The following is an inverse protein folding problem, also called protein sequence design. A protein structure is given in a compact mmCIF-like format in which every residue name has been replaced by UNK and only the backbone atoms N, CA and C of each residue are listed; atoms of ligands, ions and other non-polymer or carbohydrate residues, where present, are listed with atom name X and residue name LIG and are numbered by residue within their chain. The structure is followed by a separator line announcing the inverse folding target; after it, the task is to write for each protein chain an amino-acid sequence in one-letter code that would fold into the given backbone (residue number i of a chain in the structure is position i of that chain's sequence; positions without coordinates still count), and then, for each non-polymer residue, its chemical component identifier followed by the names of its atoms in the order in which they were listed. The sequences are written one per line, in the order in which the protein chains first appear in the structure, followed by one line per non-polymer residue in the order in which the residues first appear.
data_IF_467115240939
#
_entry.id   IF_467115240939
#
_cell.length_a   1.000
_cell.length_b   1.000
_cell.length_c   1.000
_cell.angle_alpha   90.00
_cell.angle_beta   90.00
_cell.angle_gamma   90.00
#
_symmetry.space_group_name_H-M   'P 1'
#
loop_
_entity.id
_entity.type
_entity.pdbx_description
1 polymer ?
#
# COMPACT_ATOMS: atom_id res chain seq x y z
N UNK A 1 4.25 -26.87 -68.17
CA UNK A 1 3.64 -26.01 -66.77
C UNK A 1 4.87 -26.07 -65.92
N UNK A 2 5.50 -24.84 -65.28
CA UNK A 2 6.76 -25.10 -64.71
C UNK A 2 6.70 -24.67 -63.35
N UNK A 3 7.11 -25.82 -62.07
CA UNK A 3 6.92 -25.75 -60.76
C UNK A 3 7.67 -24.27 -60.16
N UNK A 4 7.69 -23.67 -59.45
CA UNK A 4 8.38 -22.69 -59.42
C UNK A 4 8.16 -22.45 -57.93
N UNK A 5 9.80 -22.64 -57.16
CA UNK A 5 9.86 -22.82 -56.20
C UNK A 5 10.03 -21.57 -55.21
N UNK A 6 9.69 -21.26 -54.34
CA UNK A 6 10.08 -19.99 -53.64
C UNK A 6 10.76 -20.26 -52.13
N UNK A 7 12.09 -19.44 -52.66
CA UNK A 7 13.19 -19.20 -51.49
C UNK A 7 13.14 -18.79 -50.30
N UNK A 8 13.72 -19.98 -49.31
CA UNK A 8 14.17 -19.27 -47.65
C UNK A 8 14.94 -18.44 -47.65
N UNK A 9 14.36 -17.28 -47.25
CA UNK A 9 15.59 -15.78 -47.02
C UNK A 9 15.46 -15.96 -45.14
N UNK A 10 16.81 -16.48 -44.47
CA UNK A 10 16.80 -16.64 -43.32
C UNK A 10 17.58 -15.16 -42.85
N UNK A 11 17.10 -14.14 -41.93
CA UNK A 11 17.05 -12.96 -42.26
C UNK A 11 17.90 -13.33 -40.86
N UNK A 12 19.11 -13.25 -40.20
CA UNK A 12 19.84 -13.28 -39.41
C UNK A 12 20.74 -11.67 -38.98
N UNK A 13 19.69 -11.07 -37.85
CA UNK A 13 20.51 -10.07 -37.49
C UNK A 13 20.56 -9.61 -35.89
N UNK A 14 21.15 -9.43 -35.07
CA UNK A 14 21.79 -8.43 -34.08
C UNK A 14 21.32 -9.41 -32.60
N UNK A 15 22.44 -10.13 -32.15
CA UNK A 15 23.02 -10.22 -31.00
C UNK A 15 23.43 -8.83 -30.47
N UNK A 16 22.64 -8.12 -29.73
CA UNK A 16 23.15 -7.49 -28.85
C UNK A 16 23.45 -7.92 -27.46
N UNK A 17 24.83 -7.38 -27.58
CA UNK A 17 25.17 -7.68 -25.86
C UNK A 17 24.74 -6.77 -24.90
N UNK A 18 23.91 -7.64 -24.26
CA UNK A 18 23.50 -6.88 -22.40
C UNK A 18 24.66 -7.38 -21.65
N UNK A 19 25.64 -6.80 -21.28
CA UNK A 19 26.22 -7.12 -20.32
C UNK A 19 25.43 -6.88 -18.81
N UNK A 20 24.97 -8.21 -18.20
CA UNK A 20 23.99 -7.77 -17.29
C UNK A 20 25.27 -8.22 -15.99
N UNK A 21 25.65 -6.73 -15.66
CA UNK A 21 26.14 -6.64 -14.14
C UNK A 21 25.53 -7.16 -12.98
N UNK A 22 26.16 -8.22 -12.76
CA UNK A 22 26.54 -8.82 -11.35
C UNK A 22 26.36 -7.76 -10.45
N UNK A 23 25.47 -7.05 -9.76
CA UNK A 23 25.63 -6.33 -8.85
C UNK A 23 25.43 -6.98 -7.16
N UNK A 24 27.29 -6.80 -6.89
CA UNK A 24 27.79 -7.85 -5.87
C UNK A 24 27.41 -7.09 -4.61
N UNK A 25 26.21 -7.82 -3.77
CA UNK A 25 25.70 -7.45 -2.92
C UNK A 25 26.33 -6.86 -1.30
N UNK A 26 27.37 -5.75 -1.67
CA UNK A 26 27.82 -5.78 -0.43
C UNK A 26 27.23 -5.56 1.15
N UNK A 27 27.78 -6.72 1.59
CA UNK A 27 27.30 -6.48 3.07
C UNK A 27 28.08 -6.04 4.32
N UNK A 28 27.60 -4.39 4.36
CA UNK A 28 27.47 -3.85 5.77
C UNK A 28 27.30 -4.28 6.82
N UNK A 29 27.45 -5.18 7.38
CA UNK A 29 28.02 -5.33 8.88
C UNK A 29 28.48 -4.15 9.40
N UNK A 30 28.06 -3.66 10.82
CA UNK A 30 28.36 -2.92 11.87
C UNK A 30 27.64 -1.78 12.32
N UNK A 31 27.53 -1.88 13.93
CA UNK A 31 27.44 -0.62 14.69
C UNK A 31 26.72 -0.46 15.08
N UNK A 32 26.86 -0.76 16.52
CA UNK A 32 25.73 0.84 17.62
C UNK A 32 24.88 0.58 17.79
N UNK A 33 24.48 -0.48 18.92
CA UNK A 33 24.03 -0.73 20.25
C UNK A 33 23.73 0.67 20.92
N UNK A 34 22.47 1.14 20.57
CA UNK A 34 22.15 2.79 21.45
C UNK A 34 21.15 2.42 22.56
N UNK A 35 21.54 2.43 23.81
CA UNK A 35 21.07 2.18 25.07
C UNK A 35 20.07 3.13 25.23
N UNK A 36 18.79 2.63 25.24
CA UNK A 36 17.84 3.48 25.85
C UNK A 36 17.29 3.46 26.91
N UNK A 37 17.35 4.72 28.15
CA UNK A 37 16.91 4.51 28.96
C UNK A 37 15.82 4.35 29.33
N UNK A 38 15.09 4.49 30.75
CA UNK A 38 13.66 4.08 30.73
C UNK A 38 12.70 5.72 30.89
N UNK A 39 11.58 5.45 30.30
CA UNK A 39 10.95 6.69 30.95
C UNK A 39 10.07 6.14 31.62
N UNK A 40 9.96 7.04 32.81
CA UNK A 40 9.10 6.67 34.02
C UNK A 40 7.34 6.58 33.26
N UNK A 41 6.34 6.01 34.02
CA UNK A 41 4.99 5.71 34.19
C UNK A 41 4.44 7.47 34.27
N UNK A 42 3.79 7.44 32.94
CA UNK A 42 2.78 8.55 33.54
C UNK A 42 1.59 8.55 33.80
N UNK A 43 0.77 8.82 35.14
CA UNK A 43 -0.39 8.67 35.68
C UNK A 43 -1.79 8.76 34.59
N UNK A 44 -2.30 7.65 35.26
CA UNK A 44 -3.74 7.86 34.40
C UNK A 44 -4.81 9.13 35.18
N UNK A 45 -4.78 10.19 34.76
CA UNK A 45 -6.11 10.83 35.72
C UNK A 45 -7.03 11.22 34.99
N UNK A 46 -8.25 10.28 35.40
CA UNK A 46 -9.44 10.22 34.89
C UNK A 46 -9.92 12.03 35.31
N UNK A 47 -10.32 12.68 34.64
CA UNK A 47 -10.92 14.20 34.28
C UNK A 47 -12.62 13.61 33.80
N UNK A 48 -13.35 14.00 34.52
CA UNK A 48 -15.00 13.96 34.41
C UNK A 48 -15.44 14.94 34.70
N UNK A 49 -16.09 15.59 33.42
CA UNK A 49 -16.98 17.17 33.14
C UNK A 49 -17.92 16.69 34.38
N UNK A 50 -18.22 17.10 35.50
CA UNK A 50 -19.45 17.30 35.65
C UNK A 50 -20.08 18.68 35.36
N UNK A 51 -21.14 18.53 34.67
CA UNK A 51 -22.35 19.32 34.32
C UNK A 51 -22.73 19.51 35.50
N UNK A 52 -22.43 20.76 35.76
CA UNK A 52 -23.27 21.66 36.44
C UNK A 52 -24.06 22.57 35.77
N UNK A 53 -25.43 22.50 35.73
CA UNK A 53 -26.45 22.93 35.54
C UNK A 53 -26.68 24.44 36.17
N UNK A 54 -26.40 25.48 35.36
CA UNK A 54 -26.93 26.65 35.98
C UNK A 54 -27.82 27.07 35.70
N UNK A 55 -28.84 27.42 36.44
CA UNK A 55 -30.13 27.46 36.78
C UNK A 55 -30.62 28.61 36.30
N UNK A 56 -30.41 29.71 35.09
CA UNK A 56 -30.71 31.11 35.14
C UNK A 56 -31.77 31.39 35.39
N UNK A 57 -32.69 31.76 35.83
CA UNK A 57 -33.65 33.03 36.29
C UNK A 57 -33.96 33.73 35.45
N UNK A 58 -34.53 34.03 34.48
CA UNK A 58 -34.19 35.24 33.44
C UNK A 58 -35.89 35.55 34.47
N UNK A 59 -35.27 37.34 35.34
CA UNK A 59 -36.16 38.12 35.64
C UNK A 59 -36.56 38.65 34.42
N UNK A 60 -37.81 39.15 34.35
CA UNK A 60 -38.86 40.09 33.26
C UNK A 60 -38.16 41.35 33.61
N UNK A 61 -37.76 42.20 32.81
CA UNK A 61 -36.96 43.27 32.08
C UNK A 61 -37.76 43.42 31.49
N UNK A 62 -39.57 44.60 31.07
CA UNK A 62 -39.69 44.99 30.42
C UNK A 62 -39.22 46.52 30.01
N UNK A 63 -38.87 46.87 29.39
CA UNK A 63 -38.10 47.92 28.98
C UNK A 63 -37.71 48.21 27.14
N UNK A 64 -38.57 49.19 27.04
CA UNK A 64 -38.38 49.75 25.64
C UNK A 64 -37.41 49.66 24.95
N UNK A 65 -37.40 48.38 23.67
CA UNK A 65 -36.73 47.91 22.75
C UNK A 65 -37.22 47.66 22.04
N UNK A 66 -37.70 49.07 20.96
CA UNK A 66 -38.78 49.14 19.48
C UNK A 66 -38.09 49.29 18.30
N UNK A 67 -36.26 49.15 18.61
CA UNK A 67 -35.59 50.07 17.36
C UNK A 67 -34.60 49.07 16.61
N UNK A 68 -34.68 48.01 17.97
CA UNK A 68 -33.48 46.95 17.38
C UNK A 68 -34.17 45.97 16.41
N UNK A 69 -35.66 45.59 15.97
CA UNK A 69 -36.47 44.87 15.56
C UNK A 69 -35.84 44.93 13.88
N UNK A 70 -35.35 45.90 13.82
CA UNK A 70 -35.42 46.24 12.09
C UNK A 70 -33.68 45.99 11.45
N UNK A 71 -33.15 45.77 12.57
CA UNK A 71 -32.00 46.03 12.17
C UNK A 71 -31.22 43.96 12.21
N UNK A 72 -32.25 43.61 13.18
CA UNK A 72 -32.27 42.05 13.68
C UNK A 72 -32.87 41.22 12.13
N UNK A 73 -34.12 41.87 11.13
CA UNK A 73 -34.69 41.12 9.93
C UNK A 73 -33.36 41.42 8.55
N UNK A 74 -33.20 42.57 8.48
CA UNK A 74 -31.87 42.39 8.05
C UNK A 74 -30.94 41.58 8.08
N UNK A 75 -30.42 41.15 8.91
CA UNK A 75 -29.31 40.00 9.56
C UNK A 75 -29.35 38.86 9.33
N UNK A 76 -31.04 38.42 9.56
CA UNK A 76 -31.68 37.76 9.11
C UNK A 76 -31.84 36.80 7.48
N UNK A 77 -32.36 37.72 6.42
CA UNK A 77 -32.27 38.09 5.49
C UNK A 77 -30.72 37.86 4.64
N UNK A 78 -29.90 38.17 5.03
CA UNK A 78 -28.72 38.16 4.66
C UNK A 78 -27.73 36.63 4.61
N UNK A 79 -28.34 36.27 5.72
CA UNK A 79 -28.14 34.68 6.59
C UNK A 79 -29.00 34.10 5.17
N UNK A 80 -30.22 33.82 5.49
CA UNK A 80 -30.80 32.87 4.11
C UNK A 80 -31.14 32.98 3.06
N UNK A 81 -29.94 34.74 2.60
CA UNK A 81 -29.71 34.92 0.81
C UNK A 81 -28.05 33.42 1.04
N UNK A 82 -27.26 33.94 1.88
CA UNK A 82 -25.97 33.05 1.73
C UNK A 82 -26.23 32.03 1.98
N UNK A 83 -27.08 30.98 2.85
CA UNK A 83 -27.59 30.09 2.88
C UNK A 83 -27.95 29.18 1.48
N UNK A 84 -29.03 30.24 1.16
CA UNK A 84 -29.54 29.41 -0.12
C UNK A 84 -28.41 29.74 -1.33
N UNK A 85 -27.31 30.39 -1.49
CA UNK A 85 -26.14 30.97 -2.39
C UNK A 85 -25.21 29.54 -2.67
N UNK A 86 -25.05 28.97 -1.28
CA UNK A 86 -24.35 28.14 -0.48
C UNK A 86 -25.33 26.50 -1.01
N UNK A 87 -26.36 27.12 -0.73
CA UNK A 87 -27.59 25.31 -1.16
C UNK A 87 -27.53 24.89 -3.41
N UNK A 88 -26.92 26.41 -3.53
CA UNK A 88 -27.29 26.57 -4.86
C UNK A 88 -25.56 25.50 -6.12
N UNK A 89 -24.68 26.42 -4.73
CA UNK A 89 -23.40 25.86 -5.63
C UNK A 89 -23.13 24.14 -5.33
N UNK A 90 -23.44 24.04 -3.82
CA UNK A 90 -23.73 22.11 -3.76
C UNK A 90 -24.59 21.57 -5.16
N UNK A 91 -25.61 21.95 -4.65
CA UNK A 91 -26.53 21.45 -6.15
C UNK A 91 -25.95 21.26 -7.77
N UNK A 92 -25.27 22.60 -8.31
CA UNK A 92 -24.65 22.22 -9.04
C UNK A 92 -23.19 21.51 -9.40
N UNK A 93 -22.87 21.01 -8.03
CA UNK A 93 -21.77 19.93 -8.76
C UNK A 93 -22.70 18.27 -8.61
N UNK A 94 -23.81 18.37 -8.43
CA UNK A 94 -24.41 17.11 -8.44
C UNK A 94 -25.22 16.43 -9.86
N UNK A 95 -24.99 16.76 -10.55
CA UNK A 95 -25.71 17.00 -11.96
C UNK A 95 -24.45 15.99 -13.36
N UNK A 96 -22.93 16.11 -13.37
CA UNK A 96 -22.44 15.30 -14.08
C UNK A 96 -22.28 13.67 -13.21
N UNK A 97 -23.41 13.04 -12.64
CA UNK A 97 -23.00 11.68 -12.65
C UNK A 97 -22.95 11.00 -13.53
N UNK A 98 -21.75 11.51 -14.49
CA UNK A 98 -21.29 10.35 -15.47
C UNK A 98 -21.90 8.74 -14.95
N UNK A 99 -22.64 8.13 -15.79
CA UNK A 99 -22.91 6.32 -15.18
C UNK A 99 -22.05 6.03 -14.55
N UNK A 100 -22.07 5.76 -13.63
CA UNK A 100 -21.09 5.30 -12.88
C UNK A 100 -21.01 3.74 -13.24
N UNK A 101 -19.45 3.38 -13.87
CA UNK A 101 -19.67 1.90 -14.44
C UNK A 101 -19.29 1.02 -13.22
N UNK A 102 -19.92 0.33 -13.09
CA UNK A 102 -19.95 -0.80 -11.46
C UNK A 102 -18.83 -1.72 -12.47
N UNK A 103 -17.92 -2.01 -11.42
CA UNK A 103 -16.67 -3.38 -11.89
C UNK A 103 -17.04 -3.94 -11.28
N UNK A 104 -17.57 -5.48 -11.55
CA UNK A 104 -17.36 -6.79 -11.53
C UNK A 104 -16.42 -7.11 -10.99
N UNK A 105 -16.09 -7.81 -9.75
CA UNK A 105 -14.87 -8.63 -9.35
C UNK A 105 -14.31 -9.66 -10.25
N UNK A 106 -13.17 -9.74 -11.27
CA UNK A 106 -13.01 -11.03 -11.77
C UNK A 106 -12.91 -12.15 -10.80
N UNK A 107 -13.15 -13.13 -11.45
CA UNK A 107 -12.57 -14.88 -11.03
C UNK A 107 -10.97 -14.56 -10.58
N UNK A 108 -10.88 -15.38 -9.27
CA UNK A 108 -9.30 -15.59 -8.68
C UNK A 108 -8.90 -14.57 -7.77
N UNK A 109 -7.89 -14.55 -7.55
CA UNK A 109 -7.11 -14.05 -6.34
C UNK A 109 -6.32 -12.77 -7.13
N UNK A 110 -6.03 -11.47 -6.76
CA UNK A 110 -5.06 -10.47 -7.28
C UNK A 110 -3.40 -11.49 -7.45
N UNK A 111 -2.96 -10.72 -8.12
CA UNK A 111 -1.68 -11.12 -8.64
C UNK A 111 -1.20 -12.63 -8.62
N UNK A 112 -2.23 -13.78 -8.82
CA UNK A 112 -1.91 -14.88 -8.40
C UNK A 112 -1.41 -15.84 -10.11
N UNK A 113 -0.86 -14.88 -10.66
CA UNK A 113 -0.35 -16.12 -12.41
C UNK A 113 -1.26 -16.32 -12.88
N UNK A 114 -1.13 -18.11 -13.69
CA UNK A 114 -1.94 -18.90 -13.84
C UNK A 114 -3.59 -18.72 -13.86
N UNK A 115 -3.92 -18.28 -12.91
CA UNK A 115 -5.68 -18.22 -12.02
C UNK A 115 -5.93 -17.10 -11.36
N UNK A 116 -5.31 -16.02 -11.32
CA UNK A 116 -5.42 -14.89 -11.07
C UNK A 116 -5.74 -13.72 -12.33
N UNK A 117 -5.81 -12.76 -11.47
CA UNK A 117 -6.12 -11.60 -12.37
C UNK A 117 -5.05 -10.04 -11.98
N UNK A 118 -4.53 -9.39 -12.77
CA UNK A 118 -4.26 -8.12 -12.66
C UNK A 118 -4.81 -6.74 -12.03
N UNK A 119 -5.01 -6.97 -10.72
CA UNK A 119 -5.45 -5.93 -9.72
C UNK A 119 -5.71 -4.25 -11.00
N UNK A 120 -4.32 -3.97 -11.17
CA UNK A 120 -4.29 -2.42 -12.48
C UNK A 120 -5.65 -2.96 -13.48
N UNK A 121 -5.41 -3.83 -14.11
CA UNK A 121 -6.41 -3.94 -15.60
C UNK A 121 -8.00 -4.18 -14.58
N UNK A 122 -8.05 -5.04 -13.83
CA UNK A 122 -9.28 -5.12 -13.41
C UNK A 122 -10.04 -3.47 -12.90
N UNK A 123 -9.12 -2.66 -12.58
CA UNK A 123 -10.10 -1.44 -12.20
C UNK A 123 -9.86 -0.71 -13.53
N UNK A 124 -9.62 -1.09 -14.21
CA UNK A 124 -9.75 0.21 -15.63
C UNK A 124 -8.38 0.70 -15.73
N UNK A 125 -7.66 0.77 -14.95
CA UNK A 125 -6.17 1.75 -15.24
C UNK A 125 -5.26 2.03 -16.14
N UNK A 126 -5.57 1.81 -17.16
CA UNK A 126 -4.40 1.37 -18.37
C UNK A 126 -3.68 2.90 -18.37
N UNK A 127 -2.56 2.40 -19.15
CA UNK A 127 -1.76 3.53 -19.41
C UNK A 127 -0.69 4.34 -18.14
N UNK A 128 -0.68 5.38 -18.19
CA UNK A 128 0.93 6.22 -17.27
C UNK A 128 -0.34 6.53 -16.43
N UNK A 129 -0.49 7.32 -16.59
CA UNK A 129 -1.53 7.95 -15.91
C UNK A 129 -2.95 7.03 -14.89
N UNK A 130 -2.67 6.03 -15.80
CA UNK A 130 -3.80 4.83 -14.67
C UNK A 130 -2.75 4.24 -13.51
N UNK A 131 -1.80 4.17 -13.92
CA UNK A 131 -0.59 3.85 -13.03
C UNK A 131 -0.08 4.49 -11.81
N UNK A 132 -0.34 5.76 -12.32
CA UNK A 132 -0.04 7.05 -11.06
C UNK A 132 -1.29 6.57 -10.31
N UNK A 133 -2.08 6.58 -10.32
CA UNK A 133 -3.70 7.00 -9.90
C UNK A 133 -3.34 5.51 -8.93
N UNK A 134 -3.31 4.43 -9.59
CA UNK A 134 -3.29 2.89 -8.98
C UNK A 134 -2.37 3.16 -7.57
N UNK A 135 -1.40 3.64 -7.95
CA UNK A 135 -0.11 3.74 -6.75
C UNK A 135 -0.52 4.76 -5.41
N UNK A 136 -1.23 6.07 -6.58
CA UNK A 136 -1.94 6.74 -5.01
C UNK A 136 -2.82 6.12 -4.22
N UNK A 137 -3.08 5.54 -4.91
CA UNK A 137 -4.30 4.87 -4.28
C UNK A 137 -3.85 3.44 -2.80
N UNK A 138 -2.80 3.30 -3.63
CA UNK A 138 -2.11 1.96 -2.74
C UNK A 138 -1.52 2.59 -2.14
N UNK A 139 -0.73 3.69 -2.14
CA UNK A 139 -0.28 4.56 -1.10
C UNK A 139 -1.30 5.04 0.32
N UNK A 140 -2.41 5.51 -0.18
CA UNK A 140 -4.07 5.85 0.71
C UNK A 140 -4.19 4.79 1.71
N UNK A 141 -3.94 3.48 1.09
CA UNK A 141 -4.81 2.04 1.85
C UNK A 141 -3.14 1.71 2.66
N UNK A 142 -1.81 1.92 2.43
CA UNK A 142 -0.80 1.43 3.31
C UNK A 142 -0.94 2.82 4.43
N UNK A 143 -1.21 4.01 4.20
CA UNK A 143 -1.45 5.23 5.39
C UNK A 143 -2.24 4.42 6.17
N UNK A 144 -3.71 4.64 5.57
CA UNK A 144 -4.66 3.83 6.34
C UNK A 144 -4.73 2.78 7.30
N UNK A 145 -4.12 1.63 6.73
CA UNK A 145 -3.40 0.69 7.14
C UNK A 145 -3.01 0.83 8.12
N UNK A 146 -2.06 1.67 8.70
CA UNK A 146 -1.08 2.00 9.20
C UNK A 146 -2.14 2.67 10.32
N UNK A 147 -2.80 3.68 10.53
CA UNK A 147 -3.16 4.72 11.13
C UNK A 147 -4.61 4.01 11.69
N UNK A 148 -5.11 2.76 11.22
CA UNK A 148 -6.25 1.89 11.99
C UNK A 148 -5.46 0.81 12.58
N UNK A 149 -4.02 0.63 12.64
CA UNK A 149 -3.43 -0.43 14.05
C UNK A 149 -3.90 -1.14 13.48
N UNK A 150 -4.08 -2.20 12.31
CA UNK A 150 -3.73 -3.13 11.91
C UNK A 150 -2.35 -4.22 12.15
N UNK A 151 -2.31 -5.56 12.32
CA UNK A 151 -1.68 -5.97 12.73
C UNK A 151 -0.89 -6.51 11.73
N UNK A 152 0.41 -6.43 11.09
CA UNK A 152 1.18 -6.52 10.18
C UNK A 152 1.66 -8.03 10.60
N UNK A 153 1.61 -8.65 11.70
CA UNK A 153 2.30 -9.89 12.11
C UNK A 153 0.99 -10.90 11.52
N UNK A 154 -0.04 -10.93 11.39
CA UNK A 154 -1.85 -11.59 11.26
C UNK A 154 -1.99 -11.59 9.66
N UNK A 155 -2.24 -12.72 9.14
CA UNK A 155 -2.55 -13.15 7.54
C UNK A 155 -4.30 -12.19 7.87
N UNK A 156 -4.81 -11.71 6.83
CA UNK A 156 -5.75 -10.82 5.78
C UNK A 156 -6.90 -11.48 7.25
N UNK A 157 -7.21 -12.46 6.73
CA UNK A 157 -8.33 -13.54 7.24
C UNK A 157 -8.35 -13.74 9.41
N UNK A 158 -7.53 -13.25 9.74
CA UNK A 158 -6.80 -12.85 11.38
C UNK A 158 -6.92 -11.50 11.69
N UNK A 159 -6.85 -10.84 10.54
CA UNK A 159 -7.45 -9.11 10.91
C UNK A 159 -8.48 -8.80 11.54
N UNK A 160 -9.01 -8.06 12.58
CA UNK A 160 -9.57 -7.75 13.03
C UNK A 160 -10.99 -6.80 11.87
N UNK A 161 -12.42 -7.39 11.38
CA UNK A 161 -13.04 -6.65 10.67
C UNK A 161 -13.28 -5.48 10.54
N UNK A 162 -13.79 -5.07 11.74
CA UNK A 162 -13.99 -3.66 12.33
C UNK A 162 -12.82 -2.59 11.84
N UNK A 163 -11.70 -3.03 12.03
CA UNK A 163 -10.45 -2.02 11.39
C UNK A 163 -10.35 -2.18 9.80
N UNK A 164 -10.65 -3.24 9.53
CA UNK A 164 -10.40 -3.56 7.62
C UNK A 164 -11.40 -2.29 7.59
N UNK A 165 -12.48 -2.60 7.71
CA UNK A 165 -13.53 -1.43 7.55
C UNK A 165 -13.64 -0.46 7.54
N UNK A 166 -12.92 0.21 8.44
CA UNK A 166 -12.36 1.53 8.84
C UNK A 166 -11.72 2.07 7.52
N UNK A 167 -10.68 0.99 7.55
CA UNK A 167 -9.43 1.33 6.70
C UNK A 167 -10.39 1.40 5.30
N UNK A 168 -11.07 0.61 4.48
CA UNK A 168 -12.02 0.97 3.44
C UNK A 168 -13.07 2.90 3.48
N UNK A 169 -13.42 2.64 4.49
CA UNK A 169 -14.22 3.81 4.84
C UNK A 169 -12.98 5.22 4.34
N UNK A 170 -12.36 4.96 5.15
CA UNK A 170 -11.05 6.36 4.93
C UNK A 170 -10.67 6.01 3.48
N UNK A 171 -10.10 5.30 2.56
CA UNK A 171 -9.60 4.85 1.17
C UNK A 171 -10.65 5.42 0.62
N UNK A 172 -12.03 5.56 0.89
CA UNK A 172 -13.05 5.59 -0.02
C UNK A 172 -13.31 7.55 0.05
N UNK A 173 -13.17 7.76 1.15
CA UNK A 173 -13.44 9.54 1.59
C UNK A 173 -12.00 9.99 1.24
N UNK A 174 -11.37 9.63 0.48
CA UNK A 174 -10.12 10.39 0.45
C UNK A 174 -9.81 10.27 -1.15
N UNK A 175 -10.16 8.69 -1.95
CA UNK A 175 -10.24 8.31 -3.69
C UNK A 175 -11.33 8.47 -3.81
N UNK A 176 -12.12 9.72 -4.48
CA UNK A 176 -13.28 9.40 -5.06
C UNK A 176 -13.80 8.40 -6.51
N UNK A 177 -12.26 7.53 -6.55
CA UNK A 177 -12.70 6.97 -7.91
C UNK A 177 -13.00 5.62 -7.45
N UNK A 178 -12.60 5.32 -5.78
CA UNK A 178 -12.93 3.91 -4.99
C UNK A 178 -14.32 4.02 -4.19
N UNK A 179 -15.09 4.98 -5.05
CA UNK A 179 -16.66 4.21 -4.56
C UNK A 179 -17.08 3.16 -4.42
N UNK A 180 -18.05 2.84 -3.57
CA UNK A 180 -18.67 1.63 -3.58
C UNK A 180 -20.04 1.21 -4.91
N UNK A 181 -19.89 1.98 -5.21
CA UNK A 181 -20.70 2.79 -6.72
C UNK A 181 -20.11 1.92 -7.52
N UNK A 182 -18.42 2.02 -7.80
CA UNK A 182 -18.07 1.61 -8.76
C UNK A 182 -17.39 0.45 -8.32
N UNK A 183 -17.27 -0.35 -7.17
CA UNK A 183 -16.37 -1.64 -6.73
C UNK A 183 -17.50 -1.71 -5.62
N UNK A 184 -18.11 -2.62 -6.28
CA UNK A 184 -19.24 -3.69 -4.70
C UNK A 184 -18.40 -4.30 -4.01
N UNK A 185 -19.06 -3.78 -2.35
CA UNK A 185 -18.58 -4.58 -1.47
C UNK A 185 -16.58 -4.04 -1.45
N UNK A 186 -16.29 -3.24 -2.20
CA UNK A 186 -14.75 -2.75 -1.79
C UNK A 186 -13.77 -3.53 -2.56
N UNK A 187 -14.03 -4.87 -3.17
CA UNK A 187 -13.07 -6.05 -3.55
C UNK A 187 -11.98 -5.15 -3.83
N UNK A 188 -11.80 -4.08 -4.57
CA UNK A 188 -10.15 -3.38 -5.05
C UNK A 188 -9.32 -2.96 -3.60
N UNK A 189 -10.00 -2.38 -2.94
CA UNK A 189 -9.64 -1.81 -1.94
C UNK A 189 -9.21 -2.95 -0.97
N UNK A 190 -9.68 -4.38 -0.53
CA UNK A 190 -9.56 -5.41 -0.23
C UNK A 190 -8.67 -6.14 -1.15
N UNK A 191 -8.73 -6.14 -2.15
CA UNK A 191 -7.41 -6.74 -3.01
C UNK A 191 -5.81 -6.27 -2.54
N UNK A 192 -6.10 -4.82 -2.63
CA UNK A 192 -4.65 -4.10 -2.47
C UNK A 192 -4.51 -4.41 -1.05
N UNK A 193 -5.34 -4.36 0.19
CA UNK A 193 -4.82 -4.45 1.49
C UNK A 193 -4.38 -6.16 1.81
N UNK A 194 -4.79 -7.16 0.99
CA UNK A 194 -4.29 -8.06 0.81
C UNK A 194 -2.23 -8.35 0.50
N UNK A 195 -2.61 -7.58 -0.52
CA UNK A 195 -1.19 -7.75 -1.35
C UNK A 195 -0.27 -6.71 -0.25
N UNK A 196 -0.66 -5.92 0.51
CA UNK A 196 0.36 -4.79 1.29
C UNK A 196 0.71 -5.67 2.74
N UNK A 197 -0.39 -6.53 2.96
CA UNK A 197 0.11 -7.55 4.10
C UNK A 197 0.89 -8.10 3.70
N UNK A 198 0.48 -9.02 2.93
CA UNK A 198 1.17 -10.30 2.64
C UNK A 198 2.79 -9.75 2.09
N UNK A 199 2.94 -8.86 1.39
CA UNK A 199 4.30 -8.41 0.88
C UNK A 199 5.10 -8.15 2.63
N UNK A 200 4.54 -7.28 3.39
CA UNK A 200 4.69 -6.73 4.56
C UNK A 200 5.20 -7.89 5.71
N UNK A 201 4.66 -8.97 5.50
CA UNK A 201 4.50 -10.69 6.00
C UNK A 201 6.16 -11.23 5.68
N UNK A 202 6.34 -11.05 4.40
CA UNK A 202 7.31 -11.94 3.39
C UNK A 202 8.59 -10.87 4.12
N UNK A 203 8.44 -9.71 3.97
CA UNK A 203 9.45 -8.85 4.74
C UNK A 203 9.99 -8.74 6.27
N UNK A 204 9.31 -8.50 6.71
CA UNK A 204 9.00 -9.00 8.36
C UNK A 204 10.14 -10.72 8.78
N UNK A 205 9.11 -11.55 7.92
CA UNK A 205 10.36 -12.86 7.97
C UNK A 205 11.58 -12.86 7.36
N UNK A 206 11.91 -11.88 6.34
CA UNK A 206 13.25 -11.88 5.87
C UNK A 206 13.95 -10.94 6.43
N UNK A 207 13.43 -10.55 7.70
CA UNK A 207 14.26 -9.89 8.64
C UNK A 207 14.26 -10.13 10.04
N UNK A 208 13.93 -11.85 9.73
CA UNK A 208 13.49 -12.26 11.21
C UNK A 208 12.88 -12.03 12.40
N UNK A 209 11.98 -11.51 11.79
CA UNK A 209 11.12 -11.01 13.30
C UNK A 209 10.00 -11.72 12.93
N UNK A 210 9.71 -12.84 12.20
CA UNK A 210 8.29 -13.57 12.15
C UNK A 210 9.07 -14.99 11.74
N UNK A 211 8.67 -16.09 12.52
CA UNK A 211 9.30 -17.35 12.56
C UNK A 211 8.91 -17.62 10.71
N UNK A 212 10.11 -18.66 10.34
CA UNK A 212 10.29 -19.09 9.32
C UNK A 212 8.09 -19.74 8.54
N UNK A 213 7.43 -19.28 7.94
CA UNK A 213 5.92 -20.02 7.25
C UNK A 213 6.54 -21.36 7.26
N UNK A 214 5.58 -22.20 8.27
CA UNK A 214 5.53 -23.60 7.82
C UNK A 214 5.37 -23.92 6.27
N UNK A 215 6.48 -23.85 5.39
CA UNK A 215 6.46 -24.35 3.90
C UNK A 215 5.78 -25.49 3.49
N UNK A 216 4.40 -25.38 3.99
CA UNK A 216 3.86 -26.91 3.44
C UNK A 216 4.32 -27.26 2.30
N UNK A 217 5.20 -28.45 2.38
CA UNK A 217 5.93 -29.37 1.66
C UNK A 217 6.96 -28.81 0.79
N UNK A 218 8.00 -28.12 1.34
CA UNK A 218 9.57 -28.77 1.00
C UNK A 218 10.18 -29.70 1.09
N UNK A 219 9.23 -30.77 1.43
CA UNK A 219 9.94 -32.09 2.33
C UNK A 219 10.58 -32.56 1.20
N UNK A 220 10.54 -32.36 -0.57
CA UNK A 220 11.14 -32.76 -1.87
C UNK A 220 12.81 -32.95 -1.70
N UNK A 221 13.73 -32.52 -0.66
CA UNK A 221 14.75 -32.50 -1.00
C UNK A 221 16.36 -32.71 0.10
N UNK A 222 15.71 -33.24 1.52
CA UNK A 222 16.24 -33.75 2.17
C UNK A 222 16.58 -35.29 2.76
N UNK A 223 16.10 -36.02 1.82
CA UNK A 223 16.33 -37.23 1.93
C UNK A 223 17.41 -37.67 1.45
N UNK A 224 17.45 -37.03 0.56
CA UNK A 224 18.82 -37.57 -0.90
C UNK A 224 20.49 -37.22 0.05
N UNK A 225 20.75 -37.17 0.95
CA UNK A 225 21.74 -36.14 1.67
C UNK A 225 22.09 -36.55 2.74
N UNK A 226 21.34 -38.55 3.04
CA UNK A 226 21.93 -39.32 3.97
C UNK A 226 22.14 -40.43 3.80
N UNK A 227 21.86 -41.08 2.53
CA UNK A 227 22.64 -42.27 1.74
C UNK A 227 23.81 -42.29 1.00
N UNK A 228 24.44 -41.20 0.89
CA UNK A 228 25.38 -40.81 0.25
C UNK A 228 26.74 -41.50 1.10
N UNK A 229 26.98 -41.81 2.33
CA UNK A 229 27.42 -41.33 3.20
C UNK A 229 27.86 -42.93 3.66
N UNK A 230 28.01 -43.96 2.65
CA UNK A 230 28.55 -45.35 2.85
C UNK A 230 28.77 -46.09 1.46
N UNK A 231 29.14 -45.01 0.70
CA UNK A 231 29.99 -45.62 -0.43
C UNK A 231 30.98 -44.78 -1.50
N UNK A 232 32.34 -44.59 -0.93
CA UNK A 232 33.49 -44.53 -1.39
C UNK A 232 34.32 -43.43 -0.83
N UNK A 233 35.23 -43.84 -0.28
CA UNK A 233 36.62 -43.39 -0.30
C UNK A 233 37.41 -43.80 -1.81
N UNK A 234 37.71 -42.38 -2.11
CA UNK A 234 38.10 -42.33 -3.48
C UNK A 234 38.82 -41.04 -3.39
N UNK A 235 40.36 -41.44 -3.19
CA UNK A 235 41.20 -40.50 -2.74
C UNK A 235 41.68 -39.68 -4.15
N UNK A 236 41.82 -38.63 -4.34
CA UNK A 236 42.91 -37.99 -6.00
C UNK A 236 42.37 -36.60 -5.13
N UNK A 237 43.72 -35.95 -4.44
CA UNK A 237 44.28 -35.61 -5.23
C UNK A 237 44.56 -35.66 -6.17
N UNK A 238 44.76 -33.98 -6.29
CA UNK A 238 46.08 -33.07 -7.32
C UNK A 238 45.70 -31.48 -7.29
N UNK A 239 46.76 -30.55 -7.10
CA UNK A 239 47.05 -29.37 -6.85
C UNK A 239 47.43 -28.71 -7.87
N UNK A 240 46.99 -27.40 -8.30
CA UNK A 240 47.62 -26.50 -8.75
C UNK A 240 46.45 -25.14 -8.57
N UNK A 241 47.30 -24.17 -7.86
CA UNK A 241 48.46 -23.08 -8.20
C UNK A 241 48.41 -22.47 -9.06
N UNK A 242 48.54 -21.00 -8.48
CA UNK A 242 48.90 -19.60 -9.20
C UNK A 242 47.91 -18.73 -9.90
N UNK A 243 48.34 -17.20 -9.73
CA UNK A 243 48.40 -16.19 -10.01
C UNK A 243 47.39 -14.88 -9.46
N UNK A 244 47.28 -13.77 -9.42
CA UNK A 244 48.49 -12.59 -9.27
C UNK A 244 47.93 -11.27 -8.85
N UNK A 245 48.64 -10.77 -8.38
CA UNK A 245 47.82 -9.45 -8.01
C UNK A 245 48.17 -8.21 -8.53
N UNK A 246 46.90 -7.51 -8.94
CA UNK A 246 46.65 -6.84 -9.30
C UNK A 246 45.94 -5.59 -8.74
N UNK A 247 46.87 -4.69 -8.27
CA UNK A 247 46.02 -3.46 -7.46
C UNK A 247 46.15 -2.35 -8.67
N UNK A 248 44.81 -1.89 -8.65
CA UNK A 248 44.38 -0.69 -9.62
C UNK A 248 42.96 0.08 -8.24
N UNK A 249 43.70 1.57 -7.99
CA UNK A 249 43.13 2.03 -7.56
C UNK A 249 41.90 3.10 -8.17
N UNK A 250 40.56 3.22 -7.00
CA UNK A 250 39.51 4.51 -7.82
C UNK A 250 39.43 5.05 -7.01
N UNK A 251 40.02 6.23 -6.98
CA UNK A 251 40.19 7.73 -6.86
C UNK A 251 38.56 8.41 -7.51
N UNK A 252 37.80 8.84 -7.27
CA UNK A 252 36.95 9.60 -7.82
C UNK A 252 35.70 10.22 -7.16
N UNK A 253 36.17 10.88 -6.40
CA UNK A 253 35.54 12.27 -5.52
C UNK A 253 35.21 12.69 -7.01
N UNK A 254 33.88 13.10 -7.20
CA UNK A 254 33.36 14.44 -7.77
C UNK A 254 31.97 14.92 -7.36
N UNK A 255 32.26 15.77 -6.30
CA UNK A 255 31.48 16.77 -5.71
C UNK A 255 31.33 17.36 -6.77
N UNK A 256 29.72 17.90 -7.06
CA UNK A 256 29.41 19.26 -8.25
C UNK A 256 28.52 20.32 -7.35
N UNK A 257 28.77 21.51 -7.57
CA UNK A 257 28.26 22.74 -6.45
C UNK A 257 26.60 22.32 -7.58
#
# INVERSE_FOLDING_TARGET
MACTAKDKKTSDQHKENRNSSHGTRQSNSTSKKKKREARPSRNMEPLQPSSKRLNTEVQMQDGDDNHNNEDEVTVLKVKLAQAEAAKATAARTSNDTAKVKVLTKPRGEAGDGKRGYNLRHAMELRGKKGKEIYNEILESVRIYTIQAGLDFKKSYRYQDHLKIGNVFTMVCSVQPSMTQDCFPVNWAAAAMLKQFLGNHRRWLRKKGCLPASPTKGSTKGKARAQLENRRGSGSGSSNSDSRDESASGCSGLRVVD
#
